data_IF_668722178126
#
_entry.id   IF_668722178126
#
_cell.length_a   1.000
_cell.length_b   1.000
_cell.length_c   1.000
_cell.angle_alpha   90.00
_cell.angle_beta   90.00
_cell.angle_gamma   90.00
#
_symmetry.space_group_name_H-M   'P 1'
#
loop_
_entity.id
_entity.type
_entity.pdbx_description
1 polymer ?
#
# COMPACT_ATOMS: atom_id res chain seq x y z
N UNK A 1 -15.13 1.90 -13.62
CA UNK A 1 -14.27 2.56 -12.13
C UNK A 1 -12.94 3.53 -12.73
N UNK A 2 -13.38 4.68 -11.27
CA UNK A 2 -11.75 5.28 -11.92
C UNK A 2 -10.51 4.78 -12.24
N UNK A 3 -9.82 3.58 -11.45
CA UNK A 3 -8.68 3.53 -11.65
C UNK A 3 -8.65 2.07 -12.85
N UNK A 4 -9.73 1.72 -13.37
CA UNK A 4 -9.70 1.37 -14.52
C UNK A 4 -9.58 1.86 -15.75
N UNK A 5 -9.69 3.05 -15.34
CA UNK A 5 -9.60 4.08 -16.66
C UNK A 5 -7.93 4.73 -16.76
N UNK A 6 -7.93 4.95 -15.76
CA UNK A 6 -5.96 5.37 -15.57
C UNK A 6 -5.16 4.40 -15.48
N UNK A 7 -5.22 3.18 -15.62
CA UNK A 7 -4.65 2.26 -15.26
C UNK A 7 -3.14 2.30 -16.51
N UNK A 8 -3.76 2.71 -17.84
CA UNK A 8 -2.57 2.92 -18.78
C UNK A 8 -1.68 3.88 -18.34
N UNK A 9 -1.83 5.00 -17.55
CA UNK A 9 -1.61 6.55 -17.89
C UNK A 9 -0.58 5.75 -16.09
N UNK A 10 -1.27 5.31 -15.12
CA UNK A 10 -0.73 4.91 -13.74
C UNK A 10 1.07 5.13 -14.08
N UNK A 11 1.16 3.83 -15.21
CA UNK A 11 2.45 3.27 -15.07
C UNK A 11 3.55 4.53 -15.04
N UNK A 12 3.12 5.09 -16.33
CA UNK A 12 4.04 6.95 -16.40
C UNK A 12 4.26 7.28 -14.95
N UNK A 13 3.23 7.95 -14.74
CA UNK A 13 3.20 8.41 -13.41
C UNK A 13 4.20 8.29 -12.53
N UNK A 14 4.03 6.82 -12.58
CA UNK A 14 4.79 5.50 -11.21
C UNK A 14 6.65 5.76 -12.00
N UNK A 15 6.61 5.65 -13.40
CA UNK A 15 8.45 5.82 -13.51
C UNK A 15 8.91 6.60 -13.91
N UNK A 16 8.35 7.59 -14.10
CA UNK A 16 8.94 8.93 -14.46
C UNK A 16 9.02 9.72 -13.59
N UNK A 17 7.81 10.25 -13.24
CA UNK A 17 7.48 11.63 -12.19
C UNK A 17 7.73 11.58 -10.90
N UNK A 18 7.28 10.48 -10.23
CA UNK A 18 7.73 10.00 -9.04
C UNK A 18 9.18 8.92 -8.97
N UNK A 19 9.93 8.51 -9.66
CA UNK A 19 10.72 7.66 -9.41
C UNK A 19 11.72 7.70 -8.53
N UNK A 20 12.12 8.75 -7.98
CA UNK A 20 13.11 8.82 -6.61
C UNK A 20 12.63 7.96 -5.69
N UNK A 21 10.96 8.77 -5.36
CA UNK A 21 10.39 8.51 -4.39
C UNK A 21 9.78 6.87 -4.32
N UNK A 22 9.85 6.32 -5.50
CA UNK A 22 9.38 4.43 -5.40
C UNK A 22 10.52 4.09 -5.14
N UNK A 23 11.92 4.43 -6.15
CA UNK A 23 12.91 3.66 -5.61
C UNK A 23 13.33 3.40 -4.00
N UNK A 24 13.25 4.42 -3.23
CA UNK A 24 12.95 4.29 -1.90
C UNK A 24 11.83 3.81 -0.87
N UNK A 25 10.98 3.74 -1.94
CA UNK A 25 9.61 2.80 -1.12
C UNK A 25 9.84 1.37 -1.39
N UNK A 26 10.27 1.14 -2.55
CA UNK A 26 10.79 -0.21 -2.82
C UNK A 26 11.97 -0.69 -2.23
N UNK A 27 12.94 0.27 -1.48
CA UNK A 27 13.76 -0.20 -0.88
C UNK A 27 13.37 -0.80 0.29
N UNK A 28 12.38 0.28 1.21
CA UNK A 28 11.88 0.22 2.26
C UNK A 28 10.90 -0.80 2.61
N UNK A 29 10.37 -1.15 1.48
CA UNK A 29 9.18 -2.37 1.68
C UNK A 29 10.11 -3.79 1.58
N UNK A 30 11.00 -3.67 0.81
CA UNK A 30 11.42 -4.98 0.51
C UNK A 30 12.37 -5.72 1.53
N UNK A 31 13.06 -4.55 2.35
CA UNK A 31 13.41 -4.71 3.71
C UNK A 31 13.27 -4.92 4.87
N UNK A 32 12.02 -5.22 4.70
CA UNK A 32 10.51 -5.47 5.58
C UNK A 32 10.14 -7.29 5.30
N UNK A 33 10.38 -7.62 4.35
CA UNK A 33 10.38 -9.32 3.69
C UNK A 33 11.68 -9.97 4.07
N UNK A 34 11.14 -11.48 4.62
CA UNK A 34 11.69 -12.05 4.68
C UNK A 34 11.26 -13.63 3.75
N UNK A 35 12.31 -14.63 3.45
CA UNK A 35 11.92 -15.23 2.67
C UNK A 35 10.68 -16.68 2.62
N UNK A 36 11.10 -16.69 4.33
CA UNK A 36 9.77 -17.18 4.64
C UNK A 36 8.48 -16.71 5.04
N UNK A 37 8.17 -15.54 4.30
CA UNK A 37 7.15 -14.78 4.50
C UNK A 37 5.83 -15.28 3.75
N UNK A 38 4.67 -15.41 4.01
CA UNK A 38 3.78 -15.66 3.15
C UNK A 38 2.84 -13.86 3.56
N UNK A 39 2.97 -13.32 2.31
CA UNK A 39 2.50 -12.25 2.09
C UNK A 39 1.29 -11.51 1.72
N UNK A 40 0.48 -10.77 1.73
CA UNK A 40 -0.78 -10.35 1.35
C UNK A 40 -0.17 -8.47 0.90
N UNK A 41 -0.08 -8.90 0.12
CA UNK A 41 -0.43 -7.17 -1.03
C UNK A 41 -2.13 -7.02 -1.20
N UNK A 42 -2.57 -5.83 -0.71
CA UNK A 42 -4.00 -5.56 -0.94
C UNK A 42 -3.37 -4.18 -1.53
N UNK A 43 -4.35 -3.91 -2.61
CA UNK A 43 -4.27 -2.87 -3.61
C UNK A 43 -3.08 -2.55 -4.39
N UNK A 44 -2.95 -4.10 -4.68
CA UNK A 44 -1.18 -4.11 -5.76
C UNK A 44 -1.45 -3.20 -7.11
N UNK A 45 -2.10 -2.72 -7.83
CA UNK A 45 -2.17 -1.78 -8.65
C UNK A 45 -1.78 -2.31 -9.66
N UNK A 46 -0.45 -2.00 -10.22
CA UNK A 46 0.21 -2.24 -11.78
C UNK A 46 1.71 -3.55 -11.17
N UNK A 47 1.65 -3.82 -9.67
CA UNK A 47 2.81 -4.54 -9.85
C UNK A 47 3.63 -4.11 -9.27
N UNK A 48 3.69 -2.71 -8.85
CA UNK A 48 5.09 -1.76 -8.35
C UNK A 48 5.45 -2.27 -7.31
N UNK A 49 4.82 -2.78 -6.24
CA UNK A 49 5.56 -3.44 -4.80
C UNK A 49 5.58 -4.74 -5.05
N UNK A 50 4.43 -5.85 -5.61
CA UNK A 50 4.62 -7.04 -6.02
C UNK A 50 6.34 -7.26 -6.46
N UNK A 51 6.41 -6.90 -7.57
CA UNK A 51 7.97 -6.80 -8.21
C UNK A 51 9.18 -6.85 -7.50
N UNK A 52 8.99 -5.74 -5.94
CA UNK A 52 10.08 -6.31 -5.24
C UNK A 52 9.70 -7.09 -4.06
N UNK A 53 8.64 -7.61 -4.00
CA UNK A 53 8.05 -8.40 -2.65
C UNK A 53 8.29 -9.79 -2.81
N UNK A 54 7.81 -9.93 -4.06
CA UNK A 54 7.90 -11.68 -4.92
C UNK A 54 9.34 -12.14 -4.45
N UNK A 55 10.14 -11.45 -5.14
CA UNK A 55 11.83 -12.31 -4.93
C UNK A 55 12.18 -12.27 -3.90
N UNK A 56 11.50 -12.14 -2.48
CA UNK A 56 11.81 -11.78 -1.08
C UNK A 56 10.81 -12.64 0.11
N UNK A 57 9.71 -13.24 -0.41
CA UNK A 57 8.82 -13.89 0.01
C UNK A 57 8.67 -15.37 -0.28
N UNK A 58 8.33 -16.08 0.07
CA UNK A 58 7.79 -17.50 0.15
C UNK A 58 6.66 -17.20 -0.82
N UNK A 59 5.66 -17.09 -0.65
CA UNK A 59 4.25 -16.57 -1.16
C UNK A 59 4.03 -15.52 -1.16
N UNK A 60 3.92 -14.44 -2.50
CA UNK A 60 2.93 -13.78 -2.70
C UNK A 60 1.42 -14.10 -2.92
N UNK A 61 0.16 -13.14 -2.45
CA UNK A 61 -1.12 -12.66 -2.51
C UNK A 61 -0.99 -11.73 -3.04
N UNK A 62 -1.31 -11.15 -4.54
CA UNK A 62 -1.50 -9.72 -4.73
C UNK A 62 -2.97 -9.79 -4.59
N UNK A 63 -3.70 -8.78 -4.30
CA UNK A 63 -5.00 -8.17 -4.34
C UNK A 63 -5.48 -6.52 -4.67
N UNK A 64 -6.33 -7.17 -5.97
CA UNK A 64 -6.68 -5.13 -6.01
C UNK A 64 -8.36 -5.31 -6.32
N UNK A 65 -9.02 -4.01 -6.11
CA UNK A 65 -10.41 -3.83 -6.65
C UNK A 65 -10.73 -3.94 -7.94
N UNK A 66 -9.87 -3.64 -8.65
CA UNK A 66 -9.40 -3.35 -10.12
C UNK A 66 -8.87 -4.46 -10.83
N UNK A 67 -10.24 -5.15 -11.80
CA UNK A 67 -9.52 -6.13 -12.59
C UNK A 67 -8.32 -5.71 -13.52
N UNK A 68 -8.82 -4.60 -13.83
CA UNK A 68 -7.35 -4.23 -14.79
C UNK A 68 -6.20 -3.59 -14.57
N UNK A 69 -6.01 -3.46 -13.30
CA UNK A 69 -5.36 -3.55 -12.22
C UNK A 69 -3.79 -4.68 -11.85
N UNK A 70 -5.18 -5.66 -12.12
CA UNK A 70 -4.82 -7.08 -11.58
C UNK A 70 -3.82 -7.87 -13.17
N UNK A 71 -4.56 -7.89 -14.14
CA UNK A 71 -4.48 -8.03 -15.43
C UNK A 71 -2.52 -7.16 -15.89
N UNK A 72 -2.59 -6.11 -15.48
CA UNK A 72 -1.50 -5.25 -15.31
C UNK A 72 -0.27 -6.12 -14.54
N UNK A 73 -0.58 -6.01 -13.40
CA UNK A 73 0.27 -6.49 -12.47
C UNK A 73 0.59 -7.77 -12.59
N UNK A 74 -0.10 -8.79 -12.96
CA UNK A 74 0.26 -10.41 -13.87
C UNK A 74 1.28 -10.07 -14.74
N UNK A 75 1.24 -8.96 -16.03
CA UNK A 75 1.87 -9.02 -16.71
C UNK A 75 3.33 -8.56 -16.81
N UNK A 76 3.10 -6.82 -15.77
CA UNK A 76 4.44 -6.60 -14.74
C UNK A 76 5.69 -7.62 -14.05
N UNK A 77 4.75 -8.25 -13.72
CA UNK A 77 5.51 -9.54 -12.69
C UNK A 77 4.93 -11.25 -12.94
N UNK A 78 5.75 -10.69 -14.38
CA UNK A 78 5.17 -12.28 -15.06
C UNK A 78 5.95 -13.36 -14.90
N UNK A 79 7.74 -12.60 -14.29
CA UNK A 79 9.06 -13.71 -14.19
C UNK A 79 8.91 -14.30 -12.73
N UNK A 80 7.79 -14.17 -11.75
CA UNK A 80 7.42 -14.96 -10.83
C UNK A 80 6.32 -15.85 -10.74
N UNK A 81 6.93 -16.74 -9.98
CA UNK A 81 5.96 -17.99 -10.18
C UNK A 81 5.40 -18.45 -8.41
N UNK A 82 6.03 -17.57 -7.74
CA UNK A 82 5.16 -17.67 -5.97
C UNK A 82 3.99 -16.20 -5.91
N UNK A 83 3.49 -15.54 -6.75
CA UNK A 83 2.62 -14.62 -7.13
C UNK A 83 1.41 -15.34 -7.14
N UNK A 84 0.45 -15.48 -6.24
CA UNK A 84 -1.08 -15.54 -6.64
C UNK A 84 -2.08 -14.37 -6.89
N UNK A 85 -2.50 -13.77 -7.79
CA UNK A 85 -3.71 -12.45 -7.91
C UNK A 85 -5.17 -13.13 -7.62
N UNK A 86 -5.57 -11.86 -7.15
CA UNK A 86 -7.21 -12.39 -6.57
C UNK A 86 -7.64 -10.81 -6.72
N UNK A 87 -9.15 -10.65 -7.00
CA UNK A 87 -10.11 -9.86 -6.60
C UNK A 87 -10.27 -9.42 -5.31
N UNK A 88 -9.96 -8.20 -4.66
CA UNK A 88 -10.37 -8.17 -3.11
C UNK A 88 -10.87 -6.68 -2.63
N UNK A 89 -11.90 -6.57 -2.07
CA UNK A 89 -12.33 -5.43 -1.32
C UNK A 89 -11.50 -5.62 0.51
N UNK A 90 -11.00 -4.40 0.43
CA UNK A 90 -9.93 -4.30 1.52
C UNK A 90 -10.31 -3.93 2.79
N UNK A 91 -11.59 -3.56 2.47
CA UNK A 91 -12.90 -3.92 3.88
C UNK A 91 -13.65 -5.11 4.07
N UNK A 92 -13.17 -5.94 3.04
CA UNK A 92 -14.30 -7.12 3.27
C UNK A 92 -12.79 -8.08 2.65
N UNK A 93 -12.19 -8.89 3.24
CA UNK A 93 -11.16 -9.66 2.38
C UNK A 93 -11.68 -11.01 3.33
N UNK A 94 -11.84 -11.35 1.92
CA UNK A 94 -11.89 -13.41 2.31
C UNK A 94 -10.73 -13.96 2.54
N UNK A 95 -10.09 -14.39 3.22
CA UNK A 95 -9.46 -14.54 3.69
C UNK A 95 -9.30 -14.77 5.37
N UNK A 96 -9.16 -16.21 5.77
CA UNK A 96 -9.07 -16.81 7.04
C UNK A 96 -8.06 -15.53 8.04
N UNK A 97 -8.47 -15.26 9.39
CA UNK A 97 -8.02 -14.70 10.70
C UNK A 97 -5.83 -15.26 10.43
N UNK A 98 -5.23 -14.30 10.84
CA UNK A 98 -4.27 -14.85 10.91
C UNK A 98 -3.12 -15.52 9.76
N UNK A 99 -3.32 -15.19 8.62
CA UNK A 99 -3.26 -16.31 7.51
C UNK A 99 -2.15 -15.48 7.04
N UNK A 100 -1.29 -14.48 7.25
CA UNK A 100 0.24 -13.71 6.84
C UNK A 100 0.57 -13.70 7.65
N UNK A 101 1.90 -13.26 7.46
CA UNK A 101 3.17 -12.97 8.03
C UNK A 101 3.42 -11.53 8.24
N UNK A 102 3.18 -10.92 6.96
CA UNK A 102 2.85 -9.50 6.05
C UNK A 102 1.99 -9.26 5.56
N UNK A 103 1.42 -8.23 6.07
CA UNK A 103 0.35 -7.48 5.42
C UNK A 103 0.59 -6.28 4.17
N UNK A 104 0.83 -5.92 3.36
CA UNK A 104 1.10 -4.98 2.87
C UNK A 104 0.06 -4.01 2.26
N UNK A 105 -0.57 -2.40 2.30
CA UNK A 105 -1.67 -1.98 1.86
C UNK A 105 -1.19 -0.80 1.09
N UNK A 106 -0.80 -0.49 -0.14
CA UNK A 106 0.10 0.57 -0.49
C UNK A 106 -1.01 1.78 -0.92
N UNK A 107 -1.13 2.46 -0.90
CA UNK A 107 -1.54 4.10 -1.36
C UNK A 107 -3.10 3.93 -1.55
N UNK A 108 -3.35 2.91 -0.05
CA UNK A 108 -5.24 3.05 -0.48
C UNK A 108 -5.90 4.04 0.87
N UNK A 109 -5.87 3.57 2.19
CA UNK A 109 -6.03 3.84 3.25
C UNK A 109 -6.72 5.50 2.82
N UNK A 110 -5.85 6.38 2.27
CA UNK A 110 -6.34 7.77 1.80
C UNK A 110 -7.44 7.76 0.85
N UNK A 111 -7.95 7.00 -0.07
CA UNK A 111 -9.24 6.63 -0.39
C UNK A 111 -10.00 6.59 0.07
N UNK A 112 -9.92 5.64 1.20
CA UNK A 112 -11.67 4.58 1.61
C UNK A 112 -12.58 5.80 2.25
N UNK A 113 -13.31 5.67 2.05
CA UNK A 113 -14.47 6.08 3.05
C UNK A 113 -14.07 5.68 4.38
N UNK A 114 -14.12 4.50 5.10
CA UNK A 114 -13.72 3.96 6.24
C UNK A 114 -12.73 2.81 5.73
N UNK A 115 -11.51 4.04 6.26
CA UNK A 115 -9.98 3.56 6.80
C UNK A 115 -9.92 2.94 7.75
N UNK A 116 -10.88 3.08 9.35
CA UNK A 116 -10.69 1.55 10.12
C UNK A 116 -10.77 0.44 9.62
N UNK A 117 -12.39 0.32 9.03
CA UNK A 117 -12.39 -1.14 8.76
C UNK A 117 -11.98 -1.53 7.59
N UNK A 118 -10.97 -1.32 6.80
CA UNK A 118 -9.57 -1.86 6.43
C UNK A 118 -8.83 -1.93 7.19
N UNK A 119 -8.53 -1.53 8.06
CA UNK A 119 -7.50 -1.67 8.74
C UNK A 119 -7.61 -2.09 9.60
N UNK A 120 -8.81 -3.01 10.69
CA UNK A 120 -9.51 -3.77 11.40
C UNK A 120 -8.59 -5.19 10.56
N UNK A 121 -9.48 -5.20 9.36
CA UNK A 121 -9.41 -6.82 8.52
C UNK A 121 -7.78 -6.50 7.98
N UNK A 122 -6.86 -5.75 7.99
CA UNK A 122 -5.38 -5.82 7.77
C UNK A 122 -4.82 -6.47 8.84
N UNK A 123 -5.12 -5.86 10.10
CA UNK A 123 -5.11 -6.61 11.23
C UNK A 123 -5.17 -8.09 11.47
N UNK A 124 -6.72 -8.45 10.93
CA UNK A 124 -7.27 -9.66 11.15
C UNK A 124 -6.56 -10.83 10.76
N UNK A 125 -6.84 -10.38 8.95
CA UNK A 125 -5.50 -11.41 8.08
C UNK A 125 -4.30 -11.43 8.85
N UNK A 126 -3.81 -10.68 8.88
CA UNK A 126 -2.07 -10.63 9.65
C UNK A 126 -1.72 -11.69 10.96
N UNK A 127 -1.27 -12.49 11.13
CA UNK A 127 -0.48 -13.84 12.23
C UNK A 127 -0.41 -12.53 13.48
N UNK A 128 -0.56 -13.49 14.85
CA UNK A 128 -0.17 -12.83 15.86
C UNK A 128 1.94 -11.88 15.64
N UNK A 129 1.95 -11.19 16.19
CA UNK A 129 3.76 -11.20 15.85
C UNK A 129 3.84 -10.91 14.58
N UNK A 130 3.55 -10.58 13.26
CA UNK A 130 2.84 -10.49 11.48
C UNK A 130 3.24 -9.34 12.03
N UNK A 131 3.54 -8.56 10.54
CA UNK A 131 3.27 -6.68 10.55
C UNK A 131 2.27 -6.37 9.25
N UNK A 132 2.28 -5.28 9.93
CA UNK A 132 1.51 -4.51 9.04
C UNK A 132 2.36 -3.49 7.95
N UNK A 133 2.62 -3.09 7.08
CA UNK A 133 3.11 -1.91 6.10
C UNK A 133 2.53 -1.67 5.45
N UNK A 134 2.13 0.24 5.53
CA UNK A 134 0.80 0.34 5.03
C UNK A 134 1.75 1.82 4.23
N UNK A 135 2.17 1.93 2.91
CA UNK A 135 2.63 2.98 2.40
C UNK A 135 1.47 4.29 2.04
N UNK A 136 1.51 5.46 2.46
CA UNK A 136 0.84 6.02 1.73
C UNK A 136 1.58 7.52 1.28
N UNK A 137 1.06 8.26 0.17
CA UNK A 137 1.63 9.47 -0.75
C UNK A 137 0.96 10.31 0.21
N UNK A 138 2.15 11.55 0.52
CA UNK A 138 1.84 12.55 1.38
C UNK A 138 1.50 13.85 0.24
N UNK A 139 0.42 14.15 0.91
CA UNK A 139 -0.68 15.26 -0.20
C UNK A 139 -0.25 16.72 0.31
N UNK A 140 0.27 16.47 1.87
CA UNK A 140 0.11 18.00 1.99
C UNK A 140 1.86 17.96 3.07
N UNK A 141 2.46 19.25 2.68
CA UNK A 141 3.34 19.45 3.30
C UNK A 141 3.64 19.52 5.01
N UNK A 142 4.90 20.02 5.21
CA UNK A 142 4.56 20.36 6.78
C UNK A 142 3.86 21.23 7.36
N UNK A 143 3.80 22.35 6.59
CA UNK A 143 3.04 23.39 6.70
C UNK A 143 1.05 23.42 6.69
N UNK A 144 0.91 21.94 6.16
CA UNK A 144 -0.15 21.23 5.92
C UNK A 144 -0.50 22.19 4.49
N UNK A 145 -0.18 22.75 3.48
CA UNK A 145 -0.60 23.30 2.07
C UNK A 145 -0.90 21.94 1.19
N UNK A 146 -2.05 21.71 0.43
CA UNK A 146 -2.10 20.84 -0.95
C UNK A 146 -0.79 20.91 -1.74
N UNK A 147 -0.24 19.70 -1.84
CA UNK A 147 0.53 19.68 -3.05
C UNK A 147 -0.12 19.54 -4.60
N UNK A 148 0.34 20.60 -5.26
CA UNK A 148 0.20 20.80 -6.68
C UNK A 148 -0.10 19.35 -7.55
N UNK A 149 0.41 18.33 -7.00
CA UNK A 149 -0.06 17.29 -7.78
C UNK A 149 -1.25 16.63 -6.88
N UNK A 150 -1.21 16.55 -5.57
CA UNK A 150 -2.51 16.13 -5.54
C UNK A 150 -4.25 16.55 -6.07
N UNK A 151 -4.05 18.29 -6.71
CA UNK A 151 -4.78 18.85 -6.99
C UNK A 151 -5.18 18.56 -8.11
N UNK A 152 -3.80 18.36 -8.90
CA UNK A 152 -3.74 17.52 -10.56
C UNK A 152 -4.62 16.41 -10.40
N UNK A 153 -4.10 15.61 -9.55
CA UNK A 153 -4.86 14.02 -9.81
C UNK A 153 -6.14 13.82 -9.47
N UNK A 154 -6.70 14.84 -8.20
CA UNK A 154 -8.06 14.99 -7.87
C UNK A 154 -8.84 15.83 -8.93
N UNK A 155 -8.06 17.05 -9.79
CA UNK A 155 -8.98 17.47 -10.93
C UNK A 155 -9.29 15.76 -12.18
N UNK A 156 -8.44 15.16 -12.15
CA UNK A 156 -8.40 14.37 -12.91
C UNK A 156 -9.43 12.98 -12.71
N UNK A 157 -10.05 13.26 -11.47
CA UNK A 157 -11.10 12.19 -11.03
C UNK A 157 -10.70 11.07 -9.90
N UNK A 158 -9.43 11.32 -9.49
CA UNK A 158 -9.03 10.57 -8.24
C UNK A 158 -9.66 11.33 -6.33
N UNK A 159 -10.84 10.80 -6.11
CA UNK A 159 -11.56 10.86 -5.03
C UNK A 159 -10.47 11.02 -3.78
N UNK A 160 -9.86 11.62 -3.23
CA UNK A 160 -8.81 11.52 -1.73
C UNK A 160 -9.70 12.21 -0.99
N UNK A 161 -10.23 10.96 -0.37
CA UNK A 161 -11.19 11.52 1.00
C UNK A 161 -10.21 11.84 2.48
N UNK A 162 -8.88 11.73 2.21
CA UNK A 162 -7.71 12.02 3.43
C UNK A 162 -6.88 12.49 2.68
N UNK A 163 -6.24 13.42 2.78
CA UNK A 163 -4.89 14.13 2.97
C UNK A 163 -3.72 14.34 4.19
N UNK A 164 -2.67 13.42 4.07
CA UNK A 164 -1.94 13.36 5.45
C UNK A 164 -0.46 14.46 4.89
N UNK A 165 -0.53 14.63 6.13
CA UNK A 165 1.36 15.00 6.68
C UNK A 165 1.76 13.91 7.06
N UNK A 166 3.03 13.75 7.37
CA UNK A 166 3.35 12.93 7.98
C UNK A 166 3.07 12.89 9.51
N UNK A 167 3.11 14.03 10.30
CA UNK A 167 2.57 13.68 11.64
C UNK A 167 0.92 13.51 11.63
N UNK A 168 0.07 13.86 10.92
CA UNK A 168 -1.33 13.83 10.91
C UNK A 168 -1.68 11.55 10.37
N UNK A 169 -0.44 11.19 9.50
CA UNK A 169 -0.44 10.17 8.83
C UNK A 169 -0.05 9.06 10.49
N UNK A 170 1.00 9.46 11.09
CA UNK A 170 1.41 8.68 11.85
C UNK A 170 0.35 9.02 13.14
N UNK A 171 -0.11 9.82 13.66
CA UNK A 171 -1.36 10.21 14.62
C UNK A 171 -2.32 9.57 14.17
N UNK A 172 -3.07 9.13 12.92
CA UNK A 172 -3.83 8.32 12.68
C UNK A 172 -4.28 6.70 12.89
N UNK A 173 -2.97 6.30 13.20
CA UNK A 173 -2.34 5.22 13.58
C UNK A 173 -2.61 4.97 14.58
N UNK A 174 -1.48 5.80 15.94
CA UNK A 174 -1.71 6.34 17.19
C UNK A 174 -3.49 6.13 17.70
N UNK A 175 -3.83 7.18 17.34
CA UNK A 175 -5.47 7.09 17.62
C UNK A 175 -6.39 5.87 16.90
N UNK A 176 -5.55 4.93 16.13
CA UNK A 176 -6.57 3.48 15.80
C UNK A 176 -5.75 2.34 16.71
N UNK A 177 -4.73 2.68 17.53
CA UNK A 177 -4.53 1.82 18.48
C UNK A 177 -3.46 1.08 18.23
N UNK A 178 -2.71 1.96 17.68
CA UNK A 178 -1.06 1.23 17.41
C UNK A 178 0.20 1.80 17.94
N UNK A 179 0.22 2.51 19.34
CA UNK A 179 1.19 2.82 19.60
C UNK A 179 2.67 2.93 19.83
N UNK A 180 3.34 1.91 19.03
CA UNK A 180 4.42 1.55 18.58
C UNK A 180 4.56 1.38 16.92
N UNK A 181 3.68 2.57 16.42
CA UNK A 181 3.65 2.69 15.29
C UNK A 181 5.30 3.26 14.60
N UNK A 182 6.35 2.84 13.63
CA UNK A 182 7.36 3.54 12.95
C UNK A 182 6.26 3.99 11.93
N UNK A 183 7.21 5.36 11.38
CA UNK A 183 6.65 5.91 9.97
C UNK A 183 8.32 6.17 9.39
N UNK A 184 8.23 5.41 8.44
CA UNK A 184 9.17 5.37 7.57
C UNK A 184 8.75 6.60 6.28
N UNK A 185 9.88 7.31 5.82
CA UNK A 185 9.75 8.35 4.83
C UNK A 185 10.48 8.47 3.81
N UNK A 186 10.05 7.79 2.49
CA UNK A 186 10.43 7.49 1.44
C UNK A 186 10.18 9.27 0.83
N UNK A 187 11.43 9.96 0.96
CA UNK A 187 11.28 11.45 0.07
C UNK A 187 11.64 11.70 -1.78
N UNK A 188 10.98 12.77 -1.99
CA UNK A 188 10.94 12.83 -3.37
C UNK A 188 9.93 13.75 -4.08
N UNK A 189 9.59 14.07 -5.03
CA UNK A 189 8.84 15.14 -5.64
C UNK A 189 7.44 14.67 -5.05
N UNK A 190 6.69 13.76 -4.71
CA UNK A 190 5.64 13.48 -3.98
C UNK A 190 6.18 12.39 -2.82
N UNK A 191 6.50 12.74 -1.95
CA UNK A 191 6.82 11.62 -0.47
C UNK A 191 6.04 10.77 -1.02
N UNK A 192 6.24 9.46 -0.22
CA UNK A 192 5.61 8.66 0.62
C UNK A 192 6.34 8.04 1.93
N UNK A 193 4.77 7.96 3.11
CA UNK A 193 5.30 7.15 4.32
C UNK A 193 4.82 6.00 4.38
N UNK A 194 5.62 5.34 5.51
CA UNK A 194 5.38 3.77 5.33
C UNK A 194 5.13 4.21 7.01
N UNK A 195 4.07 3.40 6.97
CA UNK A 195 3.65 3.13 8.57
C UNK A 195 4.18 1.66 8.68
N UNK A 196 4.99 0.97 9.53
CA UNK A 196 5.14 0.17 10.14
C UNK A 196 4.40 -0.67 11.61
N UNK A 197 3.92 -1.41 11.29
CA UNK A 197 2.96 -1.77 12.68
C UNK A 197 3.28 -2.87 12.92
N UNK A 198 3.53 -3.68 14.21
CA UNK A 198 3.32 -4.90 14.54
C UNK A 198 2.10 -5.52 15.18
N UNK A 199 1.19 -6.49 14.76
CA UNK A 199 0.18 -7.09 15.46
C UNK A 199 0.81 -7.67 16.26
N UNK A 200 -0.44 -7.21 17.92
CA UNK A 200 0.34 -7.74 18.84
C UNK A 200 -0.26 -9.36 18.96
N UNK A 201 0.14 -9.80 20.01
CA UNK A 201 0.48 -11.10 20.36
C UNK A 201 -0.91 -11.41 21.32
N UNK A 202 -1.90 -12.32 21.11
CA UNK A 202 -2.92 -12.24 22.07
C UNK A 202 -2.62 -13.20 22.78
#
# INVERSE_FOLDING_TARGET
MFWDKVAGVYDIFVHVINRKTHQKLKKIVSELIGPDDTVLECACGTGLLSAVIAPKCRELTATDFSEKMLKKAEKNCSSFCNITYGQADVTALAFADESFDKVVAGNVIHLLDNPLTALEELNRVCKDGGMLIIPTYMNKDAKGKTSGFAGAVGKAGADFKRQFTVDSYKRFFLDAGYPDVKVSLADGRIPCAVAIMKKAVK
#
